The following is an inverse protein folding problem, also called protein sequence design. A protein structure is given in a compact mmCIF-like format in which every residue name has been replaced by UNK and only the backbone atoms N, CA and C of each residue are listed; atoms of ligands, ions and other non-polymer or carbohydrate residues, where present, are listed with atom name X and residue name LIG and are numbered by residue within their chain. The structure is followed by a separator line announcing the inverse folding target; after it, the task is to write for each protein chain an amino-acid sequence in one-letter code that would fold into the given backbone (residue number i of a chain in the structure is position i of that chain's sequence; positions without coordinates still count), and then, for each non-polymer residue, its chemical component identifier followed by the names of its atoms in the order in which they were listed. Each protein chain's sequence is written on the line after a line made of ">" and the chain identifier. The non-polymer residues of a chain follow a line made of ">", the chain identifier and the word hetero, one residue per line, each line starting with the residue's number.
data_IF_661588246477
#
_entry.id   IF_661588246477
#
_cell.length_a   1.000
_cell.length_b   1.000
_cell.length_c   1.000
_cell.angle_alpha   90.00
_cell.angle_beta   90.00
_cell.angle_gamma   90.00
#
_symmetry.space_group_name_H-M   'P 1'
#
loop_
_entity.id
_entity.type
_entity.pdbx_description
1 polymer ?
#
# COMPACT_ATOMS: atom_id res chain seq x y z
N UNK A 1 -17.06 -17.66 -2.92
CA UNK A 1 -16.62 -17.44 -1.12
C UNK A 1 -15.53 -17.56 -0.97
N UNK A 2 -14.54 -18.69 -1.38
CA UNK A 2 -12.68 -18.35 -1.29
C UNK A 2 -12.57 -17.00 -1.19
N UNK A 3 -12.48 -16.49 -2.53
CA UNK A 3 -11.81 -15.44 -3.38
C UNK A 3 -12.18 -14.33 -2.23
N UNK A 4 -13.51 -14.00 -1.95
CA UNK A 4 -13.64 -13.08 -0.87
C UNK A 4 -13.20 -12.89 0.36
N UNK A 5 -12.85 -14.08 1.12
CA UNK A 5 -11.82 -13.94 2.06
C UNK A 5 -10.43 -13.87 1.78
N UNK A 6 -9.80 -14.27 0.97
CA UNK A 6 -8.46 -14.21 0.55
C UNK A 6 -8.31 -12.53 0.14
N UNK A 7 -8.90 -12.07 -0.43
CA UNK A 7 -9.44 -10.28 -0.92
C UNK A 7 -9.12 -9.49 0.72
N UNK A 8 -10.37 -10.11 1.48
CA UNK A 8 -10.12 -9.57 2.63
C UNK A 8 -9.20 -9.45 3.80
N UNK A 9 -8.48 -10.58 4.35
CA UNK A 9 -7.51 -11.07 4.70
C UNK A 9 -6.11 -10.54 4.26
N UNK A 10 -6.22 -10.57 2.60
CA UNK A 10 -4.66 -9.87 2.20
C UNK A 10 -4.68 -8.68 2.15
N UNK A 11 -5.91 -7.90 2.11
CA UNK A 11 -5.99 -6.34 2.24
C UNK A 11 -5.62 -5.97 3.55
N UNK A 12 -6.22 -6.38 4.33
CA UNK A 12 -6.04 -6.02 6.08
C UNK A 12 -4.74 -6.23 6.36
N UNK A 13 -4.17 -7.13 6.33
CA UNK A 13 -2.41 -7.80 6.08
C UNK A 13 -1.68 -6.89 5.67
N UNK A 14 -1.90 -6.28 3.95
CA UNK A 14 -1.62 -5.51 3.49
C UNK A 14 -1.41 -4.46 3.95
N UNK A 15 -2.40 -3.52 4.76
CA UNK A 15 -2.35 -2.26 5.25
C UNK A 15 -1.71 -2.43 6.60
N UNK A 16 -1.74 -3.11 7.34
CA UNK A 16 -0.42 -3.59 8.27
C UNK A 16 0.84 -3.65 8.42
N UNK A 17 1.32 -4.36 6.97
CA UNK A 17 2.57 -4.42 6.48
C UNK A 17 3.17 -2.92 5.87
N UNK A 18 1.89 -2.29 5.92
CA UNK A 18 2.38 -0.74 4.37
C UNK A 18 2.54 0.06 6.21
N UNK A 19 1.66 -0.03 7.03
CA UNK A 19 2.20 0.64 8.26
C UNK A 19 3.23 0.46 8.86
N UNK A 20 3.62 -1.06 9.26
CA UNK A 20 5.02 -1.18 9.40
C UNK A 20 5.89 -0.78 8.67
N UNK A 21 5.90 -0.62 7.32
CA UNK A 21 7.02 0.00 6.60
C UNK A 21 7.23 1.86 6.55
N UNK A 22 5.92 1.96 6.88
CA UNK A 22 5.92 3.62 6.79
C UNK A 22 6.59 3.96 8.04
N UNK A 23 6.19 3.11 9.89
CA UNK A 23 6.81 3.74 10.92
C UNK A 23 8.39 3.19 11.05
N UNK A 24 8.46 2.43 10.38
CA UNK A 24 10.02 2.16 10.32
C UNK A 24 10.95 2.64 9.51
N UNK A 25 10.44 3.26 7.93
CA UNK A 25 11.03 3.84 7.03
C UNK A 25 10.96 5.21 8.28
N UNK A 26 9.79 5.93 8.63
CA UNK A 26 10.54 7.09 9.58
C UNK A 26 11.61 7.20 10.65
N UNK A 27 11.73 5.83 11.85
CA UNK A 27 12.86 5.70 12.33
C UNK A 27 13.95 5.68 11.72
N UNK A 28 14.33 5.00 10.64
CA UNK A 28 15.27 4.74 9.73
C UNK A 28 15.83 6.13 9.54
N UNK A 29 14.77 7.07 8.96
CA UNK A 29 15.35 8.42 8.55
C UNK A 29 16.11 9.45 9.72
N UNK A 30 15.96 9.40 11.38
CA UNK A 30 16.89 9.63 12.00
C UNK A 30 17.85 9.10 12.82
N UNK A 31 18.18 7.78 12.16
CA UNK A 31 19.20 7.35 13.04
C UNK A 31 20.52 7.17 12.29
N UNK A 32 21.38 7.59 13.05
CA UNK A 32 22.89 7.23 12.29
C UNK A 32 23.97 6.26 13.10
N UNK A 33 23.06 5.63 13.74
CA UNK A 33 24.28 4.26 13.59
C UNK A 33 24.13 2.95 12.81
N UNK A 34 25.20 2.91 11.88
CA UNK A 34 25.24 1.93 10.60
C UNK A 34 24.74 0.56 10.92
N UNK A 35 24.37 0.28 11.92
CA UNK A 35 24.22 -1.39 11.79
C UNK A 35 22.55 -1.37 12.40
N UNK A 36 22.19 -0.06 13.37
CA UNK A 36 20.44 -0.08 13.62
C UNK A 36 20.05 0.30 12.41
N UNK A 37 20.38 1.12 11.53
CA UNK A 37 20.06 1.11 10.52
C UNK A 37 20.05 0.00 9.18
N UNK A 38 21.21 -0.77 9.07
CA UNK A 38 20.97 -2.16 8.34
C UNK A 38 19.69 -2.84 8.84
N UNK A 39 19.37 -3.41 10.04
CA UNK A 39 18.29 -4.00 10.49
C UNK A 39 16.69 -3.18 10.05
N UNK A 40 16.62 -1.96 10.75
CA UNK A 40 15.78 -1.01 10.32
C UNK A 40 15.78 -1.29 8.93
N UNK A 41 15.98 -0.62 7.96
CA UNK A 41 16.34 -0.90 6.40
C UNK A 41 15.98 -2.63 6.05
N UNK A 42 16.41 -3.29 6.52
CA UNK A 42 16.00 -4.99 6.50
C UNK A 42 14.34 -4.82 6.54
N UNK A 43 13.89 -4.26 7.72
CA UNK A 43 12.49 -4.72 8.64
C UNK A 43 12.20 -4.24 7.12
N UNK A 44 12.32 -2.69 7.08
CA UNK A 44 10.85 -1.46 6.07
C UNK A 44 11.04 -2.51 4.52
N UNK A 45 12.07 -3.25 4.08
CA UNK A 45 12.09 -3.41 2.74
C UNK A 45 11.37 -4.55 3.12
N UNK A 46 11.46 -6.00 3.90
CA UNK A 46 10.86 -7.08 4.25
C UNK A 46 9.05 -6.62 4.08
N UNK A 47 9.22 -5.65 5.66
CA UNK A 47 7.69 -5.03 5.57
C UNK A 47 6.68 -4.52 3.77
N UNK A 48 7.64 -3.94 3.44
CA UNK A 48 7.01 -3.45 1.98
C UNK A 48 6.78 -4.28 1.19
N UNK A 49 7.47 -5.52 1.03
CA UNK A 49 7.55 -6.10 0.05
C UNK A 49 6.72 -7.45 -0.02
N UNK A 50 6.39 -7.37 1.60
CA UNK A 50 5.34 -8.39 2.11
C UNK A 50 3.59 -7.69 1.55
N UNK A 51 4.03 -6.87 2.03
CA UNK A 51 2.39 -5.49 1.60
C UNK A 51 2.01 -6.02 0.13
N UNK A 52 3.19 -5.37 -0.77
CA UNK A 52 2.70 -5.45 -1.97
C UNK A 52 2.47 -6.81 -2.53
N UNK A 53 3.09 -8.14 -2.30
CA UNK A 53 2.72 -9.33 -2.72
C UNK A 53 1.47 -9.37 -1.86
N UNK A 54 1.01 -8.89 -0.98
CA UNK A 54 -0.62 -8.97 -0.64
C UNK A 54 -1.52 -7.94 -1.14
N UNK A 55 -0.86 -6.67 -1.41
CA UNK A 55 -2.00 -5.75 -2.30
C UNK A 55 -1.64 -6.61 -3.58
N UNK A 56 -1.31 -7.20 -4.63
CA UNK A 56 -1.65 -8.00 -5.47
C UNK A 56 -2.56 -8.91 -5.30
N UNK A 57 -1.90 -9.89 -4.46
CA UNK A 57 -3.32 -11.09 -3.92
C UNK A 57 -4.66 -10.33 -3.82
N UNK A 58 -4.50 -9.25 -2.90
CA UNK A 58 -6.14 -8.37 -2.59
C UNK A 58 -6.76 -7.97 -3.67
N UNK A 59 -5.79 -7.27 -4.69
CA UNK A 59 -6.82 -6.79 -6.39
C UNK A 59 -6.68 -8.03 -7.38
N UNK A 60 -6.00 -8.92 -7.25
CA UNK A 60 -6.46 -10.19 -8.14
C UNK A 60 -7.58 -10.53 -7.73
N UNK A 61 -7.90 -10.84 -6.29
CA UNK A 61 -8.53 -12.21 -5.84
C UNK A 61 -10.54 -10.94 -5.72
N UNK A 62 -9.81 -9.36 -5.59
CA UNK A 62 -11.58 -8.47 -5.71
C UNK A 62 -11.76 -8.50 -7.06
N UNK A 63 -10.85 -8.20 -8.48
CA UNK A 63 -11.15 -8.58 -9.47
C UNK A 63 -11.71 -9.97 -9.95
N UNK A 64 -11.49 -11.12 -9.71
CA UNK A 64 -11.25 -12.48 -10.06
C UNK A 64 -12.81 -12.98 -9.54
N UNK A 65 -13.16 -12.18 -8.14
CA UNK A 65 -14.62 -12.73 -7.38
C UNK A 65 -15.85 -12.18 -7.83
N UNK A 66 -16.76 -13.22 -8.49
CA UNK A 66 -17.51 -12.74 -8.79
C UNK A 66 -18.72 -11.88 -7.79
N UNK A 67 -18.87 -12.30 -6.45
CA UNK A 67 -20.01 -11.44 -5.32
C UNK A 67 -19.82 -9.94 -5.41
N UNK A 68 -18.70 -9.08 -6.72
CA UNK A 68 -18.67 -8.00 -6.86
C UNK A 68 -18.01 -7.71 -8.07
N UNK A 69 -19.22 -7.56 -9.14
CA UNK A 69 -18.55 -7.11 -10.80
C UNK A 69 -17.76 -5.68 -10.79
N UNK A 70 -16.43 -6.22 -10.54
CA UNK A 70 -15.30 -5.22 -10.55
C UNK A 70 -14.55 -4.89 -11.96
N UNK A 71 -14.97 -4.20 -13.09
CA UNK A 71 -14.46 -4.70 -14.39
C UNK A 71 -12.83 -4.09 -13.75
N UNK A 72 -11.54 -4.63 -14.47
CA UNK A 72 -10.42 -4.17 -14.12
C UNK A 72 -10.00 -2.83 -14.94
N UNK A 73 -10.92 -2.33 -15.69
CA UNK A 73 -10.42 -1.07 -15.80
C UNK A 73 -10.78 -0.08 -14.87
N UNK A 74 -11.41 -0.15 -13.60
CA UNK A 74 -10.99 0.71 -12.58
C UNK A 74 -9.69 1.19 -12.21
N UNK A 75 -8.84 -0.32 -12.82
CA UNK A 75 -7.21 0.54 -12.47
C UNK A 75 -6.77 1.33 -13.50
N UNK A 76 -7.40 1.71 -14.07
CA UNK A 76 -7.02 3.04 -15.09
C UNK A 76 -7.86 4.06 -14.80
N UNK A 77 -9.28 3.70 -15.37
CA UNK A 77 -10.20 4.82 -14.68
C UNK A 77 -11.06 4.51 -13.47
N UNK A 78 -10.53 4.40 -12.55
CA UNK A 78 -10.74 4.48 -11.04
C UNK A 78 -12.92 5.10 -10.72
N UNK A 79 -13.40 6.03 -11.73
CA UNK A 79 -13.89 6.83 -11.64
C UNK A 79 -15.77 5.77 -12.11
N UNK A 80 -15.25 4.91 -12.98
CA UNK A 80 -16.21 3.75 -13.86
C UNK A 80 -16.50 2.65 -13.04
N UNK A 81 -16.22 2.64 -11.32
CA UNK A 81 -16.65 1.43 -10.39
C UNK A 81 -18.10 1.42 -10.19
N UNK A 82 -19.10 0.32 -10.61
CA UNK A 82 -20.40 0.31 -10.52
C UNK A 82 -20.36 0.04 -8.95
N UNK A 83 -19.32 -0.35 -8.50
CA UNK A 83 -19.57 -1.21 -7.07
C UNK A 83 -18.81 0.64 -6.15
N UNK A 84 -19.41 1.20 -5.60
CA UNK A 84 -18.87 2.29 -4.45
C UNK A 84 -17.70 2.97 -4.97
N UNK A 85 -17.97 3.91 -6.09
CA UNK A 85 -17.09 4.10 -6.90
C UNK A 85 -16.11 5.55 -6.27
N UNK A 86 -16.56 5.96 -5.36
CA UNK A 86 -15.30 6.59 -4.65
C UNK A 86 -14.47 6.07 -3.57
N UNK A 87 -14.61 5.16 -3.26
CA UNK A 87 -14.08 4.30 -2.28
C UNK A 87 -13.00 3.42 -3.75
N UNK A 88 -13.06 3.13 -4.60
CA UNK A 88 -12.27 2.50 -5.61
C UNK A 88 -11.54 3.20 -5.76
N UNK A 89 -11.96 4.65 -6.54
CA UNK A 89 -10.97 5.26 -6.75
C UNK A 89 -9.44 5.96 -5.45
N UNK A 90 -10.35 6.14 -4.49
CA UNK A 90 -9.45 6.38 -3.23
C UNK A 90 -8.16 4.75 -3.13
N UNK A 91 -8.32 3.66 -3.33
CA UNK A 91 -7.57 2.24 -3.42
C UNK A 91 -6.99 2.49 -4.39
N UNK A 92 -7.46 3.12 -5.79
CA UNK A 92 -6.66 3.23 -6.96
C UNK A 92 -5.39 3.70 -6.71
N UNK A 93 -5.43 4.80 -6.39
CA UNK A 93 -4.84 5.92 -5.82
C UNK A 93 -3.95 5.79 -5.04
N UNK A 94 -4.02 5.26 -3.82
CA UNK A 94 -3.63 4.59 -2.94
C UNK A 94 -2.33 3.64 -3.80
N UNK A 95 -2.68 2.58 -4.79
CA UNK A 95 -1.98 1.68 -5.37
C UNK A 95 -1.37 2.49 -5.86
N UNK A 96 -1.12 3.67 -7.20
CA UNK A 96 -0.50 4.06 -7.77
C UNK A 96 0.64 4.88 -6.70
N UNK A 97 0.62 5.54 -5.47
CA UNK A 97 1.16 6.19 -5.06
C UNK A 97 2.21 4.89 -4.21
N UNK A 98 1.87 3.63 -3.71
CA UNK A 98 2.77 2.76 -3.81
C UNK A 98 3.69 1.96 -4.95
N UNK A 99 2.99 1.94 -5.70
CA UNK A 99 3.45 1.65 -7.14
C UNK A 99 5.02 1.88 -7.39
N UNK A 100 4.55 3.55 -7.54
CA UNK A 100 5.48 4.97 -7.78
C UNK A 100 6.58 4.76 -6.44
N UNK A 101 5.88 4.45 -5.64
CA UNK A 101 7.47 4.56 -4.55
C UNK A 101 7.91 3.01 -4.70
N UNK A 102 7.53 1.93 -4.86
CA UNK A 102 8.48 0.92 -5.29
C UNK A 102 8.93 0.67 -6.20
N UNK A 103 8.61 1.41 -7.59
CA UNK A 103 9.81 1.28 -8.41
C UNK A 103 10.67 2.98 -8.28
N UNK A 104 10.52 3.78 -7.97
CA UNK A 104 11.45 4.95 -7.04
C UNK A 104 13.04 4.04 -6.30
N UNK A 105 12.12 3.17 -5.37
CA UNK A 105 12.99 2.53 -4.73
C UNK A 105 13.57 1.35 -5.09
N UNK A 106 13.29 0.20 -5.81
CA UNK A 106 13.88 -0.70 -6.63
C UNK A 106 14.98 -0.09 -7.71
N UNK A 107 14.50 1.28 -8.24
CA UNK A 107 15.36 2.27 -8.96
C UNK A 107 16.64 2.78 -8.19
N UNK A 108 16.83 3.16 -7.23
CA UNK A 108 17.36 3.45 -6.72
C UNK A 108 19.16 2.93 -6.10
N UNK A 109 19.38 1.67 -6.46
CA UNK A 109 20.58 1.19 -6.07
C UNK A 109 21.16 0.93 -7.68
N UNK A 110 20.59 1.30 -9.05
CA UNK A 110 21.24 1.76 -10.09
C UNK A 110 21.13 3.17 -10.63
N UNK A 111 20.36 4.09 -9.71
CA UNK A 111 20.24 5.38 -10.48
C UNK A 111 20.70 6.68 -9.32
N UNK A 112 21.56 5.95 -8.34
CA UNK A 112 21.85 6.94 -7.33
C UNK A 112 22.87 7.60 -7.68
N UNK A 113 24.08 7.04 -8.63
CA UNK A 113 24.53 7.56 -9.25
C UNK A 113 24.28 8.91 -10.17
N UNK A 114 22.96 8.80 -10.65
CA UNK A 114 22.49 10.28 -11.46
C UNK A 114 22.27 11.60 -10.14
N UNK A 115 23.11 12.74 -10.24
CA UNK A 115 22.99 13.77 -9.33
C UNK A 115 20.81 14.00 -8.92
N UNK A 116 20.54 14.18 -9.93
CA UNK A 116 19.07 14.31 -11.13
C UNK A 116 18.23 14.01 -10.13
N UNK A 117 18.53 12.25 -10.03
CA UNK A 117 17.74 11.75 -9.61
C UNK A 117 17.86 11.46 -7.99
N UNK A 118 18.97 11.77 -7.39
CA UNK A 118 19.56 11.53 -5.65
C UNK A 118 18.69 12.25 -5.18
N UNK A 119 18.33 13.60 -6.17
CA UNK A 119 17.86 15.31 -5.35
C UNK A 119 16.14 14.56 -5.18
N UNK A 120 15.54 14.19 -6.10
CA UNK A 120 14.21 13.80 -6.31
C UNK A 120 13.78 12.66 -5.60
N UNK A 121 14.73 11.75 -5.40
CA UNK A 121 13.94 10.46 -4.86
C UNK A 121 12.95 10.25 -3.85
N UNK A 122 13.52 11.56 -2.95
CA UNK A 122 12.85 11.82 -1.55
C UNK A 122 11.77 12.35 -2.03
N UNK A 123 11.13 13.01 -2.85
CA UNK A 123 10.46 13.52 -3.00
C UNK A 123 8.93 13.01 -3.92
N UNK A 124 9.75 11.66 -5.25
CA UNK A 124 8.94 11.06 -4.89
C UNK A 124 8.62 9.26 -3.89
N UNK A 125 9.32 9.35 -3.32
CA UNK A 125 8.97 8.25 -2.25
C UNK A 125 7.93 8.79 -1.27
N UNK A 126 7.77 9.87 -1.61
CA UNK A 126 6.48 10.80 -0.47
C UNK A 126 5.33 9.72 -0.98
N UNK A 127 5.22 9.28 -1.96
CA UNK A 127 4.19 8.78 -2.85
C UNK A 127 3.54 7.23 -2.71
N UNK A 128 4.86 6.81 -1.14
CA UNK A 128 4.11 5.68 -0.53
C UNK A 128 3.41 6.36 0.82
N UNK A 129 4.03 7.91 1.20
CA UNK A 129 2.72 8.24 2.49
C UNK A 129 1.73 8.12 2.18
N UNK A 130 1.45 9.10 1.20
CA UNK A 130 0.35 9.28 0.56
C UNK A 130 -0.55 8.24 0.09
N UNK A 131 0.29 6.98 -0.37
CA UNK A 131 -0.46 5.98 -0.79
C UNK A 131 -0.70 4.84 0.51
N UNK A 132 -0.05 5.23 1.04
CA UNK A 132 -0.63 4.67 2.55
C UNK A 132 -1.68 5.12 3.61
N UNK A 133 -1.88 6.05 3.57
CA UNK A 133 -2.80 6.55 4.29
C UNK A 133 -4.34 6.82 3.34
N UNK A 134 -4.20 6.54 1.70
CA UNK A 134 -5.74 6.39 0.97
C UNK A 134 -5.53 4.80 1.02
N UNK A 135 -4.91 4.03 1.56
CA UNK A 135 -5.64 2.57 1.74
C UNK A 135 -6.03 2.44 2.82
N UNK A 136 -5.22 3.14 4.40
CA UNK A 136 -6.51 3.02 5.65
C UNK A 136 -8.28 4.29 5.30
N UNK A 137 -7.93 4.65 4.24
CA UNK A 137 -9.01 5.80 3.57
C UNK A 137 -9.87 4.63 3.20
N UNK A 138 -9.43 3.86 2.15
CA UNK A 138 -10.03 2.50 1.43
C UNK A 138 -10.79 1.98 2.23
N UNK A 139 -10.16 1.17 3.44
CA UNK A 139 -10.39 0.34 4.12
C UNK A 139 -11.88 1.10 5.11
N UNK A 140 -11.71 2.45 5.31
CA UNK A 140 -12.88 3.08 6.00
C UNK A 140 -13.89 3.02 5.09
N UNK A 141 -13.65 3.19 4.05
CA UNK A 141 -15.48 3.49 2.59
C UNK A 141 -15.43 2.20 2.10
N UNK A 142 -14.72 1.86 2.13
CA UNK A 142 -14.93 0.14 0.77
C UNK A 142 -15.48 -0.76 1.52
N UNK A 143 -14.50 -1.19 2.98
CA UNK A 143 -14.60 -2.48 3.99
C UNK A 143 -16.05 -2.80 3.59
N UNK A 144 -16.19 -3.98 3.88
CA UNK A 144 -17.87 -4.53 4.41
C UNK A 144 -17.77 -4.89 5.81
N UNK A 145 -16.71 -4.67 6.33
CA UNK A 145 -16.27 -5.13 7.72
C UNK A 145 -16.41 -3.73 8.54
N UNK A 146 -16.09 -2.68 7.91
CA UNK A 146 -15.92 -1.09 8.63
C UNK A 146 -15.98 -0.95 9.71
N UNK A 147 -17.50 -1.55 9.74
CA UNK A 147 -18.15 -0.95 11.08
C UNK A 147 -18.02 -2.05 12.16
N UNK A 148 -17.38 -2.90 12.41
CA UNK A 148 -16.88 -3.98 13.40
C UNK A 148 -16.48 -3.47 14.05
N UNK A 149 -16.32 -3.94 15.66
CA UNK A 149 -15.10 -3.11 16.48
C UNK A 149 -13.33 -3.77 16.14
N UNK A 150 -13.41 -4.85 15.98
CA UNK A 150 -11.89 -5.43 15.46
C UNK A 150 -11.59 -4.59 13.93
N UNK A 151 -12.34 -4.12 13.31
CA UNK A 151 -11.30 -3.76 12.25
C UNK A 151 -11.16 -2.41 12.06
N UNK A 152 -12.03 -1.47 12.89
CA UNK A 152 -11.74 -0.52 13.08
C UNK A 152 -10.83 -0.28 14.51
N UNK A 153 -10.70 -1.06 15.19
CA UNK A 153 -9.49 -0.86 15.93
C UNK A 153 -7.82 -1.05 15.32
N UNK A 154 -8.15 -2.14 14.28
CA UNK A 154 -7.16 -2.93 13.72
C UNK A 154 -6.60 -1.11 12.15
N UNK A 155 -7.84 -0.76 11.94
CA UNK A 155 -7.57 0.55 11.16
C UNK A 155 -7.34 1.92 11.78
N UNK A 156 -7.17 2.29 13.25
CA UNK A 156 -7.58 3.29 13.75
C UNK A 156 -5.68 3.22 14.16
N UNK A 157 -5.68 1.79 14.20
CA UNK A 157 -4.09 1.37 14.95
C UNK A 157 -3.35 2.06 13.93
N UNK A 158 -3.58 1.48 12.54
CA UNK A 158 -2.87 1.42 11.66
C UNK A 158 -2.36 3.26 11.00
#
# INVERSE_FOLDING_TARGET
>A
MTLWYVARAAGVVAMIMFTVAAAVGILTSGNRSPERRFWLQYVHRSAAVTGLVLLTAHVIAVIADANVDISPTVLLWPFGSGYRPFAMAVGALALYGVVLATLAGAARGRLAQYAAFAKYWRSIHIAASVGWLLSIGHALLAGTDRGTPWMLAITVCC
#
